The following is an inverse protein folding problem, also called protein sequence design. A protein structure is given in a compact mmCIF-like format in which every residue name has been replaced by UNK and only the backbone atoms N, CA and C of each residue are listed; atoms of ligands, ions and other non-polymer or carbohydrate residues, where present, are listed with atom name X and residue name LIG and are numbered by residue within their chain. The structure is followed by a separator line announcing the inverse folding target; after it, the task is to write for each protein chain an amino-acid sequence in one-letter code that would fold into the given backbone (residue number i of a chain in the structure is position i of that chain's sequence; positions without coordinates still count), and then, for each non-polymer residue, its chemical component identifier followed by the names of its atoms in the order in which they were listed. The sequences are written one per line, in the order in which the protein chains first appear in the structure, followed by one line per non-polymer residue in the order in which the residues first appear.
data_IF_645903728958
#
_entry.id   IF_645903728958
#
_cell.length_a   1.000
_cell.length_b   1.000
_cell.length_c   1.000
_cell.angle_alpha   90.00
_cell.angle_beta   90.00
_cell.angle_gamma   90.00
#
_symmetry.space_group_name_H-M   'P 1'
#
loop_
_entity.id
_entity.type
_entity.pdbx_description
1 polymer ?
#
# COMPACT_ATOMS: atom_id res chain seq x y z
N UNK A 1 -9.06 -27.34 1.59
CA UNK A 1 -8.83 -26.10 2.56
C UNK A 1 -9.66 -25.11 2.55
N UNK A 2 -10.30 -24.83 2.94
CA UNK A 2 -11.22 -23.41 2.16
C UNK A 2 -11.08 -22.13 3.28
N UNK A 3 -10.28 -20.92 2.59
CA UNK A 3 -9.33 -19.95 3.07
C UNK A 3 -10.72 -18.62 3.02
N UNK A 4 -10.57 -18.10 3.75
CA UNK A 4 -11.37 -16.46 3.86
C UNK A 4 -10.66 -15.12 3.74
N UNK A 5 -9.94 -14.85 2.70
CA UNK A 5 -9.65 -13.47 2.94
C UNK A 5 -10.23 -12.15 3.48
N UNK A 6 -10.42 -11.08 4.00
CA UNK A 6 -11.03 -9.91 4.13
C UNK A 6 -9.83 -8.81 4.54
N UNK A 7 -10.16 -8.31 3.57
CA UNK A 7 -9.59 -6.51 3.46
C UNK A 7 -10.27 -5.46 2.88
N UNK A 8 -9.37 -4.43 3.11
CA UNK A 8 -10.35 -3.23 2.34
C UNK A 8 -9.86 -2.02 2.59
N UNK A 9 -10.79 -1.04 1.89
CA UNK A 9 -9.82 0.42 1.64
C UNK A 9 -9.76 1.19 0.90
N UNK A 10 -8.18 0.21 1.18
CA UNK A 10 -6.93 1.28 0.34
C UNK A 10 -5.81 -0.08 -0.10
N UNK A 11 -5.07 -0.21 -0.91
CA UNK A 11 -4.27 -1.03 -1.33
C UNK A 11 -2.96 -1.76 -0.11
N UNK A 12 -2.94 -1.27 0.65
CA UNK A 12 -2.45 -1.05 1.94
C UNK A 12 -2.81 -2.34 2.90
N UNK A 13 -3.96 -2.94 2.47
CA UNK A 13 -4.72 -3.41 3.29
C UNK A 13 -4.98 -5.06 2.04
N UNK A 14 -4.76 -4.57 1.51
CA UNK A 14 -5.43 -5.24 0.24
C UNK A 14 -4.35 -6.42 -0.36
N UNK A 15 -3.06 -5.83 -0.64
CA UNK A 15 -2.04 -6.24 -1.66
C UNK A 15 -1.08 -7.57 0.03
N UNK A 16 -1.18 -7.25 1.12
CA UNK A 16 -0.52 -8.13 1.60
C UNK A 16 -1.49 -9.42 1.73
N UNK A 17 -3.23 -9.41 1.98
CA UNK A 17 -3.73 -10.38 1.55
C UNK A 17 -3.92 -11.08 0.47
N UNK A 18 -3.85 -10.67 -0.83
CA UNK A 18 -3.20 -11.41 -2.10
C UNK A 18 -2.10 -11.75 -2.06
N UNK A 19 -0.80 -11.11 -1.31
CA UNK A 19 0.62 -11.63 -1.13
C UNK A 19 0.20 -13.38 -0.40
N UNK A 20 -0.04 -13.50 0.91
CA UNK A 20 -0.57 -14.80 1.50
C UNK A 20 -1.22 -15.40 0.58
N UNK A 21 -2.87 -14.91 0.03
CA UNK A 21 -3.37 -16.27 -0.33
C UNK A 21 -2.68 -16.54 -1.98
N UNK A 22 -1.56 -15.90 -2.50
CA UNK A 22 -0.88 -16.21 -3.67
C UNK A 22 -0.02 -17.58 -3.12
N UNK A 23 0.70 -17.39 -1.85
CA UNK A 23 1.44 -17.91 -1.44
C UNK A 23 0.79 -19.45 -0.70
N UNK A 24 -0.62 -19.28 -0.51
CA UNK A 24 -1.03 -20.13 0.09
C UNK A 24 -1.59 -21.03 -1.17
N UNK A 25 -2.05 -20.63 -1.96
CA UNK A 25 -2.48 -21.32 -3.45
C UNK A 25 -1.36 -22.24 -3.82
N UNK A 26 0.30 -21.20 -3.60
CA UNK A 26 1.29 -22.03 -4.59
C UNK A 26 1.32 -23.20 -3.51
N UNK A 27 1.55 -22.50 -2.12
CA UNK A 27 1.92 -24.20 -1.57
C UNK A 27 0.67 -25.63 -0.96
N UNK A 28 -0.51 -25.21 -1.10
CA UNK A 28 -2.01 -26.02 -1.44
C UNK A 28 -2.43 -25.32 -2.44
N UNK A 29 -2.31 -26.15 -3.62
CA UNK A 29 -3.18 -26.09 -5.06
C UNK A 29 -4.79 -26.20 -4.86
N UNK A 30 -5.14 -26.72 -3.84
CA UNK A 30 -6.14 -27.58 -4.08
C UNK A 30 -7.04 -26.68 -2.45
N UNK A 31 -6.64 -25.42 -2.44
CA UNK A 31 -6.87 -24.59 -1.18
C UNK A 31 -7.84 -23.84 -2.50
N UNK A 32 -9.26 -23.24 -1.66
CA UNK A 32 -10.44 -22.61 -2.45
C UNK A 32 -10.22 -21.38 -1.17
N UNK A 33 -10.01 -20.30 -2.20
CA UNK A 33 -9.75 -18.92 -1.55
C UNK A 33 -10.65 -17.82 -2.14
N UNK A 34 -11.92 -17.22 -1.30
CA UNK A 34 -12.18 -16.27 -1.49
C UNK A 34 -11.96 -15.17 -0.29
N UNK A 35 -11.98 -14.35 -1.54
CA UNK A 35 -12.53 -12.72 -0.37
C UNK A 35 -13.47 -11.66 -0.06
N UNK A 36 -13.46 -11.29 0.82
CA UNK A 36 -14.55 -10.48 1.38
C UNK A 36 -13.96 -9.49 1.85
N UNK A 37 -14.40 -8.28 0.81
CA UNK A 37 -14.35 -6.69 1.12
C UNK A 37 -15.31 -5.77 0.98
N UNK A 38 -14.77 -4.26 0.64
CA UNK A 38 -16.30 -3.05 0.69
C UNK A 38 -16.72 -3.07 -0.85
N UNK A 39 -17.75 -2.58 -0.97
CA UNK A 39 -18.05 -2.28 -2.60
C UNK A 39 -17.93 -0.79 -2.48
N UNK A 40 -17.35 -0.41 -4.29
CA UNK A 40 -17.25 0.73 -4.24
C UNK A 40 -15.62 0.77 -4.07
N UNK A 41 -14.50 0.22 -3.46
CA UNK A 41 -13.35 -0.31 -3.44
C UNK A 41 -12.58 -0.18 -4.31
N UNK A 42 -11.20 -0.22 -3.79
CA UNK A 42 -9.91 -0.76 -4.72
C UNK A 42 -10.38 -2.36 -4.85
N UNK A 43 -10.41 -2.66 -3.85
CA UNK A 43 -11.06 -4.45 -3.77
C UNK A 43 -11.53 -4.97 -5.09
N UNK A 44 -12.33 -4.34 -5.55
CA UNK A 44 -13.80 -4.79 -6.80
C UNK A 44 -12.42 -4.67 -7.60
N UNK A 45 -11.24 -4.33 -8.24
CA UNK A 45 -10.68 -4.13 -9.76
C UNK A 45 -9.43 -5.32 -8.83
N UNK A 46 -8.71 -4.88 -7.89
CA UNK A 46 -6.91 -5.40 -7.03
C UNK A 46 -7.85 -7.16 -6.85
N UNK A 47 -8.45 -7.57 -6.52
CA UNK A 47 -8.78 -9.06 -5.98
C UNK A 47 -9.03 -9.90 -7.00
N UNK A 48 -10.14 -9.06 -8.27
CA UNK A 48 -10.38 -10.02 -9.64
C UNK A 48 -9.22 -9.98 -10.44
N UNK A 49 -8.46 -8.86 -10.64
CA UNK A 49 -7.30 -9.31 -10.87
C UNK A 49 -5.76 -9.96 -10.63
N UNK A 50 -5.91 -10.18 -9.52
CA UNK A 50 -4.69 -11.82 -9.16
C UNK A 50 -5.65 -13.32 -9.10
N UNK A 51 -6.43 -12.84 -9.81
CA UNK A 51 -7.50 -13.95 -9.99
C UNK A 51 -8.23 -14.61 -8.62
N UNK A 52 -8.45 -13.86 -8.08
CA UNK A 52 -9.66 -14.55 -7.05
C UNK A 52 -11.01 -14.21 -7.08
N UNK A 53 -11.74 -14.77 -6.81
CA UNK A 53 -13.19 -14.73 -6.32
C UNK A 53 -13.84 -13.19 -4.97
N UNK A 54 -14.41 -12.35 -5.34
CA UNK A 54 -14.91 -11.35 -4.53
C UNK A 54 -15.80 -11.51 -4.13
N UNK A 55 -16.70 -11.26 -2.69
CA UNK A 55 -18.06 -10.73 -2.30
C UNK A 55 -17.60 -9.77 -1.63
N UNK A 56 -18.41 -8.37 -2.19
CA UNK A 56 -18.45 -7.49 -1.39
C UNK A 56 -19.78 -6.92 -0.30
N UNK A 57 -19.62 -6.31 0.47
CA UNK A 57 -20.16 -6.02 1.31
C UNK A 57 -20.70 -4.57 1.47
N UNK A 58 -21.81 -3.80 1.74
CA UNK A 58 -22.21 -2.40 1.77
C UNK A 58 -21.44 -2.01 3.23
N UNK A 59 -20.40 -0.86 2.79
CA UNK A 59 -19.36 -0.85 4.09
C UNK A 59 -19.24 1.00 3.72
N UNK A 60 -19.26 1.42 5.69
CA UNK A 60 -18.92 2.85 6.03
C UNK A 60 -17.73 2.70 7.28
N UNK A 61 -16.87 3.65 7.15
CA UNK A 61 -15.94 4.12 7.62
C UNK A 61 -16.55 4.91 9.08
N UNK A 62 -16.50 5.02 10.22
CA UNK A 62 -16.63 5.24 11.07
C UNK A 62 -15.44 6.80 11.17
N UNK A 63 -16.62 7.89 11.17
CA UNK A 63 -16.26 9.35 11.41
C UNK A 63 -16.08 9.73 12.62
N UNK A 64 -14.76 9.93 12.91
CA UNK A 64 -13.76 10.64 14.42
C UNK A 64 -14.84 12.31 15.02
N UNK A 65 -15.34 13.30 13.84
CA UNK A 65 -16.29 14.40 13.91
C UNK A 65 -17.29 14.15 15.20
N UNK A 66 -17.66 15.10 15.88
CA UNK A 66 -18.56 15.23 16.78
C UNK A 66 -19.79 15.53 16.33
N UNK A 67 -20.25 16.74 15.21
CA UNK A 67 -21.34 16.68 15.03
C UNK A 67 -22.40 16.06 14.49
N UNK A 68 -23.51 16.44 13.72
CA UNK A 68 -24.79 15.58 14.13
C UNK A 68 -24.11 14.70 12.59
N UNK A 69 -23.51 15.40 11.56
CA UNK A 69 -23.14 14.47 10.50
C UNK A 69 -22.31 13.50 10.28
N UNK A 70 -21.35 13.51 11.79
CA UNK A 70 -20.70 12.62 11.95
C UNK A 70 -21.36 11.33 12.83
N UNK A 71 -22.22 11.52 13.78
CA UNK A 71 -22.93 10.78 14.66
C UNK A 71 -24.09 9.53 13.58
N UNK A 72 -24.61 10.41 12.42
CA UNK A 72 -25.51 10.14 11.26
C UNK A 72 -24.82 8.94 10.66
N UNK A 73 -23.72 9.45 10.24
CA UNK A 73 -22.54 8.34 9.64
C UNK A 73 -22.12 7.53 10.33
N UNK A 74 -21.87 7.69 11.49
CA UNK A 74 -21.85 6.15 12.64
C UNK A 74 -22.71 5.57 13.27
N UNK A 75 -24.35 6.00 13.13
CA UNK A 75 -25.05 5.22 13.06
C UNK A 75 -25.12 4.08 11.83
N UNK A 76 -25.08 4.94 10.90
CA UNK A 76 -25.21 4.28 9.05
C UNK A 76 -24.09 3.19 9.73
N UNK A 77 -22.83 3.55 10.18
CA UNK A 77 -21.61 2.24 9.89
C UNK A 77 -21.91 1.62 10.60
N UNK A 78 -22.62 1.60 12.09
CA UNK A 78 -23.20 0.30 12.44
C UNK A 78 -24.16 -0.72 12.16
N UNK A 79 -25.41 0.20 11.80
CA UNK A 79 -25.98 -0.57 10.28
C UNK A 79 -25.10 -1.93 9.38
N UNK A 80 -24.66 -1.19 9.01
CA UNK A 80 -23.44 -1.59 7.88
C UNK A 80 -22.89 -3.15 8.19
N UNK A 81 -22.53 -2.81 9.48
CA UNK A 81 -21.62 -4.07 10.52
C UNK A 81 -22.80 -4.98 11.09
N UNK A 82 -23.82 -4.49 11.06
CA UNK A 82 -24.91 -5.56 11.33
C UNK A 82 -25.36 -6.86 10.18
N UNK A 83 -25.45 -5.91 9.20
CA UNK A 83 -25.89 -6.21 7.84
C UNK A 83 -24.76 -7.55 7.53
N UNK A 84 -23.59 -6.87 7.49
CA UNK A 84 -22.10 -7.48 6.98
C UNK A 84 -21.81 -8.23 7.63
N UNK A 85 -22.44 -8.71 9.16
CA UNK A 85 -22.10 -9.76 10.01
C UNK A 85 -23.13 -10.85 9.68
N UNK A 86 -24.35 -10.26 9.71
CA UNK A 86 -25.85 -11.15 8.66
C UNK A 86 -25.05 -11.79 7.16
N UNK A 87 -24.81 -10.98 6.43
CA UNK A 87 -24.44 -11.32 4.78
C UNK A 87 -23.29 -12.64 5.05
N UNK A 88 -21.95 -12.00 6.08
CA UNK A 88 -20.84 -13.17 6.05
C UNK A 88 -21.24 -14.12 7.28
N UNK A 89 -22.28 -14.48 7.49
CA UNK A 89 -22.51 -15.68 8.41
C UNK A 89 -23.20 -16.78 7.11
N UNK A 90 -24.01 -16.14 6.16
CA UNK A 90 -25.00 -16.82 5.09
C UNK A 90 -23.42 -17.32 4.15
N UNK A 91 -22.63 -16.59 3.77
CA UNK A 91 -21.89 -16.70 3.24
C UNK A 91 -20.76 -17.52 3.78
N UNK A 92 -20.52 -17.97 4.94
CA UNK A 92 -19.62 -18.83 5.69
C UNK A 92 -20.35 -20.43 5.81
N UNK A 93 -21.97 -20.19 5.62
CA UNK A 93 -22.40 -21.36 5.60
C UNK A 93 -22.60 -22.45 4.37
N UNK A 94 -22.26 -21.63 3.31
CA UNK A 94 -22.23 -22.11 2.13
C UNK A 94 -20.81 -22.58 1.75
N UNK A 95 -19.70 -21.74 2.09
CA UNK A 95 -18.44 -21.45 1.44
C UNK A 95 -18.08 -22.63 2.73
N UNK A 96 -17.93 -22.65 4.07
CA UNK A 96 -17.14 -23.73 5.36
C UNK A 96 -16.10 -23.10 5.25
N UNK A 97 -15.52 -22.03 5.44
CA UNK A 97 -14.44 -22.11 5.87
C UNK A 97 -13.49 -22.46 6.91
N UNK A 98 -12.16 -23.34 7.07
CA UNK A 98 -11.50 -23.21 7.86
C UNK A 98 -11.00 -22.68 8.80
N UNK A 99 -10.57 -21.12 8.15
CA UNK A 99 -9.66 -19.57 8.64
C UNK A 99 -10.33 -19.01 8.13
N UNK A 100 -10.92 -17.87 8.96
CA UNK A 100 -10.95 -16.28 7.89
C UNK A 100 -9.63 -15.40 8.47
N UNK A 101 -9.10 -14.87 7.64
CA UNK A 101 -7.81 -13.85 7.74
C UNK A 101 -7.58 -12.36 7.54
N UNK A 102 -7.84 -11.64 7.97
CA UNK A 102 -8.12 -10.42 8.10
C UNK A 102 -6.67 -9.32 7.79
N UNK A 103 -6.42 -8.72 7.03
CA UNK A 103 -5.82 -7.70 6.81
C UNK A 103 -5.42 -6.43 6.91
N UNK A 104 -6.51 -6.11 7.84
CA UNK A 104 -6.52 -4.48 8.34
C UNK A 104 -8.22 -3.90 7.51
N UNK A 105 -7.89 -2.57 7.69
CA UNK A 105 -9.56 -2.13 7.16
C UNK A 105 -11.15 -2.23 7.84
N UNK A 106 -11.81 -1.25 7.69
CA UNK A 106 -13.10 -1.31 8.62
C UNK A 106 -13.96 -2.70 7.91
N UNK A 107 -14.08 -2.80 6.81
CA UNK A 107 -14.27 -3.96 5.83
C UNK A 107 -14.27 -5.22 6.51
N UNK A 108 -12.94 -5.57 6.67
CA UNK A 108 -12.55 -6.91 7.66
C UNK A 108 -13.40 -6.99 8.89
N UNK A 109 -13.85 -6.07 9.78
CA UNK A 109 -14.19 -6.16 10.99
C UNK A 109 -15.74 -7.21 11.31
N UNK A 110 -16.34 -6.96 9.99
CA UNK A 110 -17.60 -7.72 10.05
C UNK A 110 -17.50 -9.19 9.50
N UNK A 111 -16.23 -9.36 8.96
CA UNK A 111 -15.87 -10.90 8.55
C UNK A 111 -15.52 -11.39 10.04
N UNK A 112 -14.59 -11.08 10.45
CA UNK A 112 -13.89 -11.56 11.42
C UNK A 112 -14.66 -11.97 12.61
N UNK A 113 -16.01 -10.47 12.81
CA UNK A 113 -16.82 -10.66 14.03
C UNK A 113 -17.86 -12.36 13.79
N UNK A 114 -18.31 -12.01 12.83
CA UNK A 114 -18.79 -13.29 11.92
C UNK A 114 -18.30 -14.42 12.28
N UNK A 115 -17.24 -14.77 11.67
CA UNK A 115 -16.34 -15.69 11.90
C UNK A 115 -15.94 -16.28 13.63
N UNK A 116 -15.50 -15.74 14.58
CA UNK A 116 -15.42 -15.49 15.83
C UNK A 116 -16.89 -15.92 16.53
N UNK A 117 -17.77 -15.35 16.10
CA UNK A 117 -19.42 -15.51 16.40
C UNK A 117 -19.98 -17.39 16.37
N UNK A 118 -19.35 -17.58 15.04
CA UNK A 118 -19.61 -19.26 14.83
C UNK A 118 -18.50 -19.85 15.32
N UNK A 119 -17.30 -19.79 15.84
CA UNK A 119 -16.46 -20.73 16.27
C UNK A 119 -15.33 -21.01 15.10
N UNK A 120 -15.76 -20.11 14.43
CA UNK A 120 -14.20 -20.29 12.99
C UNK A 120 -13.09 -19.86 13.50
N UNK A 121 -12.15 -20.48 13.55
CA UNK A 121 -10.41 -19.56 13.33
C UNK A 121 -10.24 -18.52 12.77
N UNK A 122 -9.94 -17.63 13.26
CA UNK A 122 -9.98 -16.05 12.88
C UNK A 122 -8.12 -15.80 13.30
N UNK A 123 -7.07 -15.19 11.93
CA UNK A 123 -6.29 -14.65 11.99
C UNK A 123 -6.39 -13.56 11.52
N UNK A 124 -5.75 -12.21 12.35
CA UNK A 124 -5.52 -11.20 11.95
C UNK A 124 -4.16 -10.30 11.51
N UNK A 125 -3.79 -9.99 10.97
CA UNK A 125 -2.77 -9.03 10.54
C UNK A 125 -2.72 -7.55 10.50
N UNK A 126 -1.90 -6.90 11.07
CA UNK A 126 -1.74 -5.88 11.85
C UNK A 126 -0.24 -4.76 10.65
N UNK A 127 -0.77 -4.11 10.02
CA UNK A 127 0.42 -3.56 9.36
C UNK A 127 1.23 -2.52 9.85
N UNK A 128 0.67 -1.92 10.77
CA UNK A 128 0.92 -0.45 12.05
C UNK A 128 1.65 -0.90 13.09
N UNK A 129 2.40 0.02 13.35
CA UNK A 129 3.09 -0.48 15.02
C UNK A 129 2.40 0.17 15.74
N UNK A 130 0.94 0.92 15.63
CA UNK A 130 -0.05 1.31 15.94
C UNK A 130 -1.23 0.83 15.91
N UNK A 131 -2.08 -0.37 16.07
CA UNK A 131 -3.10 -0.88 15.50
C UNK A 131 -4.34 -0.19 15.60
N UNK A 132 -5.25 -0.11 14.20
CA UNK A 132 -6.45 -0.11 14.47
C UNK A 132 -7.33 -0.27 15.66
N UNK A 133 -8.12 0.62 15.75
CA UNK A 133 -9.38 -0.19 16.37
C UNK A 133 -10.43 -1.36 16.07
N UNK A 134 -10.73 -1.22 15.02
CA UNK A 134 -11.03 -2.81 14.65
C UNK A 134 -10.40 -3.90 14.22
N UNK A 135 -8.91 -3.59 14.50
CA UNK A 135 -8.05 -4.75 14.78
C UNK A 135 -7.89 -4.89 15.81
N UNK A 136 -7.38 -4.24 16.86
CA UNK A 136 -8.23 -4.24 18.53
C UNK A 136 -8.95 -4.99 18.35
N UNK A 137 -10.19 -4.88 18.07
CA UNK A 137 -11.65 -5.25 18.71
C UNK A 137 -11.35 -6.78 18.63
N UNK A 138 -10.90 -7.03 16.86
CA UNK A 138 -10.60 -8.52 16.37
C UNK A 138 -9.89 -9.34 17.04
N UNK A 139 -8.92 -8.66 17.35
CA UNK A 139 -7.58 -9.79 17.79
C UNK A 139 -8.26 -10.28 19.56
N UNK A 140 -8.99 -9.51 20.01
CA UNK A 140 -9.17 -10.38 21.47
C UNK A 140 -9.71 -11.37 21.56
N UNK A 141 -10.62 -12.12 20.06
CA UNK A 141 -11.28 -13.67 20.26
C UNK A 141 -10.61 -14.25 18.86
N UNK A 142 -9.18 -13.38 18.16
CA UNK A 142 -8.46 -14.07 17.49
C UNK A 142 -7.60 -15.30 17.66
N UNK A 143 -7.21 -16.36 16.15
CA UNK A 143 -6.02 -17.61 17.53
C UNK A 143 -5.40 -17.10 17.17
N UNK A 144 -4.98 -16.25 16.01
CA UNK A 144 -3.57 -15.56 16.08
C UNK A 144 -3.52 -14.65 15.89
N UNK A 145 -2.72 -13.50 16.20
CA UNK A 145 -2.70 -12.16 16.13
C UNK A 145 -0.93 -11.61 15.34
N UNK A 146 -1.10 -11.74 13.73
CA UNK A 146 0.57 -10.89 13.21
C UNK A 146 0.82 -9.80 13.27
N UNK A 147 1.76 -9.36 13.47
CA UNK A 147 1.68 -7.87 13.37
C UNK A 147 3.16 -7.44 12.92
N UNK A 148 3.41 -6.13 11.71
CA UNK A 148 4.99 -6.16 11.04
C UNK A 148 5.44 -5.18 12.04
N UNK A 149 5.40 -4.89 13.31
CA UNK A 149 5.80 -4.64 13.92
C UNK A 149 6.18 -4.89 15.40
N UNK A 150 7.33 -5.05 16.22
CA UNK A 150 7.51 -5.12 17.46
C UNK A 150 6.75 -4.30 18.43
N UNK A 151 6.52 -3.13 18.09
CA UNK A 151 6.34 -2.13 19.01
C UNK A 151 4.79 -2.26 18.73
N UNK A 152 3.32 -3.21 18.04
CA UNK A 152 2.49 -3.16 17.92
C UNK A 152 2.20 -4.36 18.87
N UNK A 153 2.94 -5.14 19.50
CA UNK A 153 2.79 -6.29 21.07
C UNK A 153 2.08 -5.73 21.73
N UNK A 154 2.92 -4.49 22.41
CA UNK A 154 2.15 -3.62 23.57
C UNK A 154 0.83 -3.68 23.60
N UNK A 155 0.40 -3.21 22.42
CA UNK A 155 -1.10 -2.84 22.14
C UNK A 155 -2.02 -3.88 22.49
N UNK A 156 -2.13 -4.91 22.25
CA UNK A 156 -3.18 -6.03 22.37
C UNK A 156 -3.27 -6.93 23.91
N UNK A 157 -4.23 -7.09 24.24
CA UNK A 157 -4.72 -7.80 25.33
C UNK A 157 -4.15 -9.09 26.14
N UNK A 158 -3.92 -9.45 24.71
CA UNK A 158 -2.99 -11.29 24.62
C UNK A 158 -1.95 -11.14 24.15
N UNK A 159 -1.09 -11.25 24.20
CA UNK A 159 0.73 -10.98 23.64
C UNK A 159 1.04 -12.50 23.41
N UNK A 160 0.61 -13.10 23.94
CA UNK A 160 1.18 -14.54 24.03
C UNK A 160 0.31 -15.08 22.61
N UNK A 161 -0.60 -14.91 22.18
CA UNK A 161 -1.36 -14.90 20.68
C UNK A 161 -0.46 -13.91 19.37
N UNK A 162 0.09 -12.90 19.58
CA UNK A 162 1.08 -12.50 18.64
C UNK A 162 2.22 -12.73 18.44
N UNK A 163 2.22 -12.74 17.17
CA UNK A 163 3.80 -13.14 16.51
C UNK A 163 4.19 -11.86 15.34
N UNK A 164 5.44 -11.42 15.37
CA UNK A 164 6.27 -10.53 14.99
C UNK A 164 6.51 -11.09 13.68
N UNK A 165 5.84 -10.66 12.44
CA UNK A 165 5.70 -11.83 10.89
C UNK A 165 6.51 -10.58 10.28
N UNK A 166 6.52 -9.63 10.15
CA UNK A 166 6.59 -8.47 8.98
C UNK A 166 5.29 -8.25 8.38
N UNK A 167 5.53 -7.37 7.37
CA UNK A 167 4.44 -7.28 6.27
C UNK A 167 4.20 -8.06 4.84
N UNK A 168 3.60 -9.25 4.56
CA UNK A 168 3.55 -9.87 3.62
C UNK A 168 3.65 -8.97 2.18
N UNK A 169 4.97 -9.11 1.88
CA UNK A 169 4.72 -8.33 0.16
C UNK A 169 4.64 -9.54 -0.85
N UNK A 170 4.18 -8.71 -2.06
CA UNK A 170 4.20 -10.03 -3.04
C UNK A 170 5.58 -10.20 -3.79
N UNK A 171 5.90 -11.81 -4.08
CA UNK A 171 7.14 -12.58 -4.17
C UNK A 171 7.22 -11.45 -5.20
N UNK A 172 7.05 -11.09 -6.27
CA UNK A 172 7.67 -9.93 -7.50
C UNK A 172 8.53 -8.98 -6.77
N UNK A 173 8.16 -8.23 -6.05
CA UNK A 173 8.93 -7.46 -5.30
C UNK A 173 10.52 -8.01 -4.48
N UNK A 174 10.60 -8.94 -4.20
CA UNK A 174 12.00 -9.88 -3.68
C UNK A 174 12.35 -10.83 -5.35
N UNK A 175 11.89 -10.82 -6.18
CA UNK A 175 12.72 -11.70 -7.51
C UNK A 175 12.60 -11.11 -8.33
N UNK A 176 11.61 -10.06 -8.93
CA UNK A 176 11.88 -9.03 -9.86
C UNK A 176 13.47 -8.39 -9.89
N UNK A 177 13.97 -8.80 -11.22
CA UNK A 177 15.35 -8.27 -11.42
C UNK A 177 15.65 -6.96 -12.24
N UNK A 178 16.31 -5.49 -12.01
CA UNK A 178 16.17 -4.92 -12.42
C UNK A 178 16.44 -4.84 -14.32
N UNK A 179 17.12 -5.48 -14.76
CA UNK A 179 17.29 -6.27 -16.12
C UNK A 179 16.30 -6.60 -16.68
N UNK A 180 15.58 -7.41 -16.21
CA UNK A 180 14.22 -8.26 -16.48
C UNK A 180 13.13 -7.15 -16.69
N UNK A 181 12.95 -6.19 -15.81
CA UNK A 181 11.84 -5.78 -15.38
C UNK A 181 11.90 -4.54 -16.84
N UNK A 182 13.49 -4.09 -16.93
CA UNK A 182 13.54 -3.21 -17.81
C UNK A 182 12.97 -3.57 -19.19
N UNK A 183 13.43 -4.69 -19.78
CA UNK A 183 13.31 -5.62 -21.10
C UNK A 183 11.98 -5.48 -21.25
N UNK A 184 11.35 -6.02 -19.81
CA UNK A 184 10.20 -5.69 -20.52
C UNK A 184 8.66 -4.92 -20.54
N UNK A 185 9.63 -3.95 -19.61
CA UNK A 185 9.10 -2.26 -20.21
C UNK A 185 9.07 -1.45 -20.99
N UNK A 186 10.40 -2.17 -21.96
CA UNK A 186 11.14 -1.73 -23.51
C UNK A 186 12.13 -0.10 -22.35
N UNK A 187 12.22 -0.47 -21.42
CA UNK A 187 13.36 1.05 -20.60
C UNK A 187 14.92 1.04 -20.83
N UNK A 188 15.66 1.97 -20.89
CA UNK A 188 16.68 2.24 -20.96
C UNK A 188 17.03 3.19 -20.53
N UNK A 189 18.54 3.68 -19.90
CA UNK A 189 19.08 4.76 -19.27
C UNK A 189 18.27 4.46 -17.72
N UNK A 190 18.03 5.91 -16.81
CA UNK A 190 18.04 5.96 -15.68
C UNK A 190 16.10 6.03 -15.28
N UNK A 191 15.56 5.40 -14.78
CA UNK A 191 13.92 5.39 -14.20
C UNK A 191 13.75 6.01 -13.08
N UNK A 192 12.76 6.70 -12.60
CA UNK A 192 12.66 7.24 -11.53
C UNK A 192 11.18 7.47 -11.58
N UNK A 193 10.40 6.46 -10.60
CA UNK A 193 9.29 6.36 -10.28
C UNK A 193 8.10 7.61 -9.20
N UNK A 194 7.71 7.82 -9.12
CA UNK A 194 6.85 8.72 -7.99
C UNK A 194 5.36 8.09 -7.84
N UNK A 195 4.91 7.55 -6.68
CA UNK A 195 3.85 7.17 -6.28
C UNK A 195 3.32 7.43 -4.95
N UNK A 196 2.02 8.51 -4.36
CA UNK A 196 2.06 8.94 -3.16
C UNK A 196 0.55 8.47 -2.37
N UNK A 197 0.70 7.38 -2.66
CA UNK A 197 -0.70 6.04 -2.46
C UNK A 197 -1.66 6.15 -3.69
N UNK A 198 -2.83 5.07 -3.31
CA UNK A 198 -3.56 4.72 -4.13
C UNK A 198 -4.57 6.04 -4.71
N UNK A 199 -4.80 6.73 -3.55
CA UNK A 199 -5.83 8.05 -3.78
C UNK A 199 -5.19 8.92 -4.40
N UNK A 200 -3.40 9.04 -3.91
CA UNK A 200 -2.63 10.33 -4.60
C UNK A 200 -2.80 11.55 -3.25
N UNK A 201 -1.89 12.28 -3.27
CA UNK A 201 -1.68 13.30 -2.71
C UNK A 201 -1.34 14.65 -3.12
N UNK A 202 -2.83 15.88 -3.05
CA UNK A 202 -2.69 16.57 -3.74
C UNK A 202 -1.38 17.71 -3.92
N UNK A 203 -0.84 17.87 -3.08
CA UNK A 203 0.35 18.92 -2.65
C UNK A 203 1.66 17.94 -3.63
N UNK A 204 1.74 16.83 -3.84
CA UNK A 204 2.42 16.00 -4.25
C UNK A 204 2.95 15.88 -5.48
N UNK A 205 1.75 15.98 -6.18
CA UNK A 205 0.98 15.65 -7.48
C UNK A 205 1.28 16.95 -7.93
N UNK A 206 1.33 18.34 -7.18
CA UNK A 206 1.18 19.49 -7.54
C UNK A 206 2.89 19.77 -7.89
N UNK A 207 3.94 18.92 -6.66
CA UNK A 207 5.32 19.08 -7.01
C UNK A 207 5.80 18.89 -7.93
N UNK A 208 5.38 17.20 -8.39
CA UNK A 208 5.73 16.31 -9.40
C UNK A 208 5.52 17.29 -10.85
N UNK A 209 4.35 17.58 -10.91
CA UNK A 209 3.98 18.83 -12.20
C UNK A 209 4.42 20.04 -12.57
N UNK A 210 4.84 20.54 -11.57
CA UNK A 210 5.60 21.82 -11.58
C UNK A 210 7.42 21.82 -11.76
N UNK A 211 7.91 20.08 -11.43
CA UNK A 211 8.99 19.44 -11.56
C UNK A 211 9.51 19.22 -13.07
N UNK A 212 8.41 18.65 -13.47
CA UNK A 212 8.16 17.82 -15.00
C UNK A 212 8.88 19.15 -15.63
N UNK A 213 8.84 20.17 -15.89
CA UNK A 213 9.51 21.00 -16.72
C UNK A 213 10.83 21.12 -16.89
N UNK A 214 11.47 21.20 -15.21
CA UNK A 214 12.72 20.98 -15.24
C UNK A 214 13.70 20.04 -15.74
N UNK A 215 12.49 18.66 -15.96
CA UNK A 215 13.26 17.52 -17.00
C UNK A 215 13.11 18.10 -17.85
N UNK A 216 11.85 18.66 -18.48
CA UNK A 216 12.19 19.04 -20.02
C UNK A 216 13.46 20.04 -20.55
N UNK A 217 13.48 20.61 -19.46
CA UNK A 217 14.81 22.06 -19.86
C UNK A 217 16.03 20.85 -19.72
N UNK A 218 16.31 20.26 -19.20
CA UNK A 218 17.08 19.53 -19.23
C UNK A 218 17.53 18.12 -20.10
N UNK A 219 16.56 18.10 -20.77
CA UNK A 219 16.56 16.51 -22.02
C UNK A 219 16.03 15.61 -21.54
N UNK A 220 14.97 15.62 -20.52
CA UNK A 220 14.61 14.27 -19.49
C UNK A 220 15.95 13.38 -19.31
N UNK A 221 16.83 13.34 -18.50
CA UNK A 221 17.95 12.75 -18.18
C UNK A 221 17.81 11.29 -17.98
N UNK A 222 15.97 11.33 -17.57
CA UNK A 222 15.74 9.92 -17.15
C UNK A 222 14.29 9.55 -17.76
N UNK A 223 13.59 8.18 -17.60
CA UNK A 223 12.29 7.90 -17.54
C UNK A 223 11.54 8.50 -16.52
N UNK A 224 9.98 9.08 -16.65
CA UNK A 224 9.76 9.25 -15.15
C UNK A 224 8.21 8.68 -15.24
N UNK A 225 8.42 7.43 -14.75
CA UNK A 225 6.84 7.25 -14.24
C UNK A 225 6.28 8.03 -12.90
N UNK A 226 4.72 8.03 -13.05
CA UNK A 226 4.24 8.67 -11.94
C UNK A 226 2.94 8.47 -12.28
N UNK A 227 2.11 7.72 -10.68
CA UNK A 227 1.37 7.49 -10.51
C UNK A 227 0.28 8.74 -9.79
N UNK A 228 -0.30 9.42 -10.12
CA UNK A 228 -1.20 10.22 -10.17
C UNK A 228 -2.00 10.11 -8.52
N UNK A 229 -2.48 9.14 -8.58
CA UNK A 229 -3.83 8.67 -7.60
C UNK A 229 -5.24 8.81 -8.35
N UNK A 230 -6.40 8.01 -7.70
CA UNK A 230 -7.44 8.57 -8.25
C UNK A 230 -7.74 9.76 -7.79
N UNK A 231 -7.71 11.03 -6.92
CA UNK A 231 -7.70 12.20 -6.74
C UNK A 231 -7.56 13.03 -7.95
N UNK A 232 -5.70 12.80 -8.61
CA UNK A 232 -4.90 13.72 -9.45
C UNK A 232 -5.32 13.23 -10.94
N UNK A 233 -5.77 12.25 -10.89
CA UNK A 233 -6.26 11.55 -12.38
C UNK A 233 -6.66 12.47 -13.42
N UNK A 234 -7.31 13.60 -13.11
CA UNK A 234 -8.10 14.42 -14.26
C UNK A 234 -7.33 15.69 -14.17
N UNK A 235 -6.69 16.15 -13.36
CA UNK A 235 -6.41 17.83 -13.08
C UNK A 235 -4.76 17.62 -13.46
N UNK A 236 -4.10 16.65 -12.87
CA UNK A 236 -2.60 16.66 -12.53
C UNK A 236 -1.74 16.88 -14.24
N UNK A 237 -2.61 15.51 -14.82
CA UNK A 237 -1.97 15.76 -16.40
C UNK A 237 -2.48 17.06 -17.36
N UNK A 238 -3.70 17.28 -16.81
CA UNK A 238 -3.70 18.93 -17.45
C UNK A 238 -2.85 19.94 -16.79
N UNK A 239 -2.87 19.77 -15.77
CA UNK A 239 -1.46 20.93 -15.06
C UNK A 239 -0.36 20.65 -15.72
N UNK A 240 0.11 19.29 -16.45
CA UNK A 240 1.47 18.89 -16.75
C UNK A 240 1.50 19.82 -18.27
N UNK A 241 0.19 19.79 -19.13
CA UNK A 241 0.35 20.54 -20.46
C UNK A 241 -0.06 21.94 -20.25
N UNK A 242 -0.58 22.29 -19.16
CA UNK A 242 -0.61 23.84 -18.87
C UNK A 242 0.73 24.53 -18.46
N UNK A 243 1.96 23.49 -17.99
CA UNK A 243 3.19 23.95 -17.61
C UNK A 243 4.13 24.11 -18.62
N UNK A 244 3.47 24.08 -19.86
CA UNK A 244 3.93 23.53 -21.52
C UNK A 244 4.81 22.71 -21.98
N UNK A 245 4.60 21.04 -21.27
CA UNK A 245 4.62 20.19 -21.32
C UNK A 245 3.69 18.68 -22.12
N UNK A 246 3.92 18.84 -23.13
CA UNK A 246 3.43 17.42 -23.94
C UNK A 246 3.94 16.43 -23.77
N UNK A 247 3.19 15.94 -22.62
CA UNK A 247 3.69 14.23 -22.01
C UNK A 247 2.70 13.46 -23.10
N UNK A 248 2.07 13.46 -23.18
CA UNK A 248 1.70 12.31 -24.50
C UNK A 248 2.48 12.19 -25.64
N UNK A 249 3.23 12.98 -25.77
CA UNK A 249 4.11 12.59 -27.04
C UNK A 249 5.62 12.70 -26.40
N UNK A 250 5.94 12.43 -24.97
CA UNK A 250 7.13 12.69 -24.22
C UNK A 250 7.42 10.95 -24.20
N UNK A 251 8.17 10.05 -24.58
CA UNK A 251 7.67 8.89 -24.50
C UNK A 251 9.25 8.60 -23.00
N UNK A 252 9.69 9.69 -22.61
CA UNK A 252 10.14 9.93 -21.08
C UNK A 252 9.51 9.69 -20.03
N UNK A 253 8.02 10.38 -20.30
CA UNK A 253 6.62 10.81 -19.47
C UNK A 253 6.03 9.37 -19.65
N UNK A 254 5.69 8.73 -18.19
CA UNK A 254 4.43 7.84 -17.62
C UNK A 254 3.96 8.19 -17.11
N UNK A 255 2.70 8.98 -16.74
CA UNK A 255 1.57 9.21 -16.43
C UNK A 255 0.39 8.29 -16.16
N UNK A 256 0.01 7.63 -15.20
CA UNK A 256 -1.16 6.74 -14.98
C UNK A 256 -2.18 7.15 -13.79
N UNK A 257 -2.77 6.69 -13.56
CA UNK A 257 -4.01 7.05 -12.45
C UNK A 257 -3.25 6.08 -11.41
N UNK A 258 -2.93 5.09 -11.68
CA UNK A 258 -2.44 3.55 -10.58
C UNK A 258 -1.57 3.00 -11.42
N UNK A 259 -0.22 2.08 -10.73
CA UNK A 259 0.69 1.23 -11.35
C UNK A 259 0.33 0.07 -10.66
N UNK A 260 -0.68 -0.53 -11.57
CA UNK A 260 -0.73 -1.93 -11.42
C UNK A 260 0.41 -3.23 -11.16
N UNK A 261 1.15 -3.38 -12.32
CA UNK A 261 2.74 -3.19 -11.88
C UNK A 261 3.68 -2.91 -11.23
N UNK A 262 3.28 -2.67 -10.41
CA UNK A 262 4.02 -1.89 -9.11
C UNK A 262 5.52 -2.76 -9.06
N UNK A 263 5.60 -3.99 -8.60
CA UNK A 263 6.87 -4.97 -8.33
C UNK A 263 7.87 -4.69 -9.65
N UNK A 264 7.24 -4.91 -11.01
CA UNK A 264 7.67 -4.69 -11.95
C UNK A 264 8.71 -3.37 -12.64
N UNK A 265 7.95 -2.02 -11.91
CA UNK A 265 8.01 -0.83 -12.43
C UNK A 265 9.18 -0.20 -10.78
N UNK A 266 8.86 -1.14 -9.99
CA UNK A 266 9.93 -0.57 -8.84
C UNK A 266 11.21 -1.40 -9.06
N UNK A 267 11.34 -2.84 -9.79
CA UNK A 267 12.43 -3.24 -9.65
C UNK A 267 13.46 -2.46 -11.20
N UNK A 268 12.94 -1.83 -11.92
CA UNK A 268 13.08 -1.30 -13.29
C UNK A 268 13.50 0.08 -12.82
N UNK A 269 13.53 0.47 -11.10
CA UNK A 269 13.33 1.87 -10.95
C UNK A 269 15.09 2.29 -10.44
N UNK A 270 15.65 3.27 -10.84
CA UNK A 270 17.24 3.53 -10.34
C UNK A 270 17.12 4.44 -8.82
N UNK A 271 15.36 5.27 -8.81
CA UNK A 271 15.15 5.84 -7.58
C UNK A 271 13.25 5.55 -7.69
N UNK A 272 13.06 5.17 -6.21
CA UNK A 272 11.77 5.17 -6.09
C UNK A 272 11.28 7.03 -5.09
N UNK A 273 9.90 7.36 -5.31
CA UNK A 273 9.98 8.69 -4.64
C UNK A 273 8.06 8.35 -3.91
N UNK A 274 8.41 8.20 -2.65
CA UNK A 274 7.01 8.26 -2.30
C UNK A 274 6.40 8.16 -0.70
N UNK A 275 5.25 8.47 -0.49
CA UNK A 275 5.13 8.53 0.77
C UNK A 275 5.40 6.95 1.31
N UNK A 276 5.92 7.25 3.23
CA UNK A 276 6.29 6.31 3.68
C UNK A 276 5.48 5.33 4.70
N UNK A 277 4.39 5.24 3.76
CA UNK A 277 3.20 4.09 4.32
C UNK A 277 3.68 2.86 4.98
N UNK A 278 3.19 1.97 5.74
CA UNK A 278 3.94 0.48 5.98
C UNK A 278 4.21 0.02 4.77
N UNK A 279 3.16 -0.28 3.82
CA UNK A 279 3.12 -1.72 3.06
C UNK A 279 4.20 -0.49 1.80
N UNK A 280 4.15 0.39 1.82
CA UNK A 280 5.56 1.29 0.41
C UNK A 280 7.05 0.96 1.37
N UNK A 281 6.96 1.21 2.23
CA UNK A 281 8.44 1.15 3.20
C UNK A 281 8.76 -0.41 2.80
N UNK A 282 8.04 -1.68 3.08
CA UNK A 282 8.16 -2.82 3.46
C UNK A 282 8.03 -3.24 1.45
N UNK A 283 7.69 -2.93 0.71
CA UNK A 283 8.02 -2.71 -0.68
C UNK A 283 9.17 -2.79 -0.91
N UNK A 284 9.37 -1.38 -0.71
CA UNK A 284 10.90 -0.69 -1.15
C UNK A 284 12.28 -1.34 -0.33
N UNK A 285 12.08 -2.30 0.92
CA UNK A 285 12.79 -2.58 1.59
C UNK A 285 13.06 -4.18 1.08
N UNK A 286 11.99 -4.87 0.63
CA UNK A 286 11.91 -6.01 -0.01
C UNK A 286 12.63 -5.99 -2.30
N UNK A 287 12.10 -4.91 -2.44
CA UNK A 287 12.76 -4.41 -4.01
C UNK A 287 14.20 -3.99 -3.77
N UNK A 288 15.30 -3.38 -2.57
CA UNK A 288 16.06 -2.91 -2.61
C UNK A 288 16.01 -1.73 -3.18
N UNK A 289 15.44 -1.08 -4.06
CA UNK A 289 15.34 -0.05 -4.59
C UNK A 289 15.41 1.60 -3.91
N UNK A 290 16.85 1.91 -3.91
CA UNK A 290 17.01 3.23 -3.40
C UNK A 290 15.82 4.56 -3.12
N UNK A 291 15.39 5.28 -2.37
CA UNK A 291 14.55 5.91 -2.57
C UNK A 291 14.56 7.73 -1.49
N UNK A 292 13.81 8.52 -1.95
CA UNK A 292 13.31 9.52 -1.97
C UNK A 292 11.96 9.27 -0.87
N UNK A 293 11.39 9.51 0.25
CA UNK A 293 10.63 9.52 1.28
C UNK A 293 10.15 10.70 1.80
N UNK A 294 8.81 10.91 1.29
CA UNK A 294 8.16 12.21 2.09
C UNK A 294 6.90 12.21 2.52
N UNK A 295 7.20 11.42 3.79
CA UNK A 295 6.21 10.79 4.50
C UNK A 295 4.64 12.72 4.54
N UNK A 296 3.47 11.76 4.72
CA UNK A 296 2.20 12.78 4.62
C UNK A 296 2.30 13.70 5.98
N UNK A 297 1.97 14.29 6.54
CA UNK A 297 1.99 15.27 7.57
C UNK A 297 0.21 14.92 8.21
N UNK A 298 -0.60 14.22 7.34
CA UNK A 298 -2.14 14.10 7.76
C UNK A 298 -2.55 12.66 8.31
N UNK A 299 -1.38 12.23 8.77
CA UNK A 299 -1.72 11.47 9.36
C UNK A 299 -1.45 11.16 10.87
N UNK A 300 -2.56 9.51 11.45
CA UNK A 300 -2.57 9.52 12.65
C UNK A 300 -0.82 9.53 13.34
N UNK A 301 -0.75 10.13 14.32
CA UNK A 301 0.43 9.84 15.80
C UNK A 301 1.80 10.02 14.46
N UNK A 302 1.77 10.72 13.39
CA UNK A 302 3.28 11.02 12.48
C UNK A 302 3.17 9.99 12.19
N UNK A 303 3.03 8.43 12.11
CA UNK A 303 3.43 7.52 11.48
C UNK A 303 4.24 7.28 10.31
N UNK A 304 4.12 8.12 9.24
CA UNK A 304 4.69 7.71 8.09
C UNK A 304 6.49 8.47 8.68
N UNK A 305 6.14 9.25 8.99
CA UNK A 305 7.59 10.26 9.41
C UNK A 305 8.49 9.17 10.61
N UNK A 306 7.64 8.45 11.40
CA UNK A 306 8.37 7.20 11.94
C UNK A 306 9.14 6.12 10.93
N UNK A 307 8.07 5.75 9.94
CA UNK A 307 8.61 5.13 9.00
C UNK A 307 9.76 5.37 8.60
N UNK A 308 9.31 6.22 7.55
CA UNK A 308 10.39 7.17 6.58
C UNK A 308 12.11 7.41 7.49
N UNK A 309 11.79 7.50 9.28
CA UNK A 309 13.27 7.73 9.56
C UNK A 309 13.88 6.23 10.28
N UNK A 310 13.28 5.37 10.14
CA UNK A 310 13.67 4.09 10.30
C UNK A 310 14.66 3.87 9.15
N UNK A 311 14.08 3.82 7.75
CA UNK A 311 14.46 3.64 6.46
C UNK A 311 15.88 4.50 6.38
N UNK A 312 15.41 5.81 6.31
CA UNK A 312 16.82 6.64 6.92
C UNK A 312 17.84 6.35 7.46
N UNK A 313 17.61 6.09 8.63
CA UNK A 313 18.44 5.42 9.87
C UNK A 313 19.43 4.56 9.45
N UNK A 314 18.55 3.57 8.66
CA UNK A 314 19.57 2.44 8.15
C UNK A 314 20.34 2.80 7.30
N UNK A 315 20.27 3.99 6.47
CA UNK A 315 20.78 4.30 5.07
C UNK A 315 20.20 3.59 3.87
N UNK A 316 18.94 3.48 3.39
CA UNK A 316 18.21 2.98 2.71
C UNK A 316 17.51 3.81 1.98
N UNK A 317 17.36 4.81 2.56
CA UNK A 317 15.90 6.16 2.38
C UNK A 317 16.86 7.95 2.03
N UNK A 318 16.26 8.96 1.47
CA UNK A 318 16.25 9.91 2.17
C UNK A 318 14.99 10.52 2.55
N UNK A 319 14.44 11.21 3.73
CA UNK A 319 13.65 11.68 3.89
C UNK A 319 13.83 13.33 3.58
N UNK A 320 12.57 13.75 2.68
CA UNK A 320 12.06 15.05 2.77
C UNK A 320 11.13 14.98 3.55
N UNK A 321 10.58 16.44 4.01
CA UNK A 321 8.95 16.72 4.55
C UNK A 321 8.61 17.58 3.72
N UNK A 322 7.05 17.07 3.95
CA UNK A 322 6.65 17.72 2.73
C UNK A 322 6.83 19.51 2.94
N UNK A 323 6.61 19.89 3.77
CA UNK A 323 6.80 21.65 3.72
C UNK A 323 7.99 22.14 2.97
N UNK A 324 9.29 20.99 3.00
CA UNK A 324 10.35 21.68 2.58
C UNK A 324 10.43 20.72 1.62
N UNK A 325 9.79 20.18 0.61
CA UNK A 325 10.01 19.42 -0.57
C UNK A 325 9.13 20.45 -1.69
N UNK A 326 9.86 21.26 -2.36
CA UNK A 326 9.88 22.04 -3.26
C UNK A 326 10.07 21.34 -4.66
N UNK A 327 9.87 22.12 -5.40
CA UNK A 327 10.28 20.86 -7.20
C UNK A 327 11.60 20.89 -7.67
N UNK A 328 12.21 22.57 -7.40
CA UNK A 328 13.50 22.46 -7.35
C UNK A 328 14.42 21.65 -6.93
N UNK A 329 14.51 21.50 -5.32
CA UNK A 329 14.70 20.95 -4.49
C UNK A 329 14.38 19.76 -5.10
N UNK A 330 13.26 18.86 -5.16
CA UNK A 330 12.96 17.41 -5.71
C UNK A 330 14.25 16.75 -6.38
N UNK A 331 14.06 18.18 -7.32
CA UNK A 331 14.57 17.56 -8.92
C UNK A 331 16.06 17.56 -8.64
N UNK A 332 16.81 18.49 -7.91
CA UNK A 332 18.28 18.66 -7.66
C UNK A 332 18.28 16.77 -6.75
N UNK A 333 17.87 17.08 -5.75
CA UNK A 333 18.05 15.53 -4.90
C UNK A 333 18.06 14.53 -5.56
N UNK A 334 16.80 13.89 -6.97
CA UNK A 334 16.81 13.01 -7.95
C UNK A 334 18.22 13.31 -8.79
N UNK A 335 18.59 14.25 -9.04
CA UNK A 335 19.91 14.14 -10.34
C UNK A 335 21.50 14.11 -9.31
N UNK A 336 21.53 14.69 -8.24
CA UNK A 336 22.39 14.16 -6.86
C UNK A 336 22.67 12.55 -6.74
N UNK A 337 21.42 11.81 -6.46
CA UNK A 337 21.28 10.23 -6.49
C UNK A 337 21.84 9.59 -7.52
N UNK A 338 21.19 10.16 -8.86
CA UNK A 338 21.64 9.80 -9.99
C UNK A 338 22.86 9.19 -10.84
N UNK A 339 23.29 10.54 -10.42
CA UNK A 339 24.85 10.94 -10.33
C UNK A 339 25.97 10.03 -10.00
N UNK A 340 25.23 9.48 -7.96
CA UNK A 340 26.04 8.77 -6.97
C UNK A 340 25.85 7.26 -7.45
N UNK A 341 26.44 6.70 -8.21
CA UNK A 341 26.33 4.95 -8.07
C UNK A 341 26.37 4.23 -7.03
N UNK A 342 27.48 5.09 -6.46
CA UNK A 342 28.18 4.15 -5.27
C UNK A 342 26.60 4.32 -3.80
N UNK A 343 26.70 5.43 -4.01
CA UNK A 343 25.39 5.86 -2.89
C UNK A 343 24.25 4.64 -3.34
N UNK A 344 23.50 4.85 -4.56
CA UNK A 344 22.10 4.33 -4.73
C UNK A 344 23.01 2.54 -4.16
N UNK A 345 24.04 2.29 -4.90
CA UNK A 345 24.52 0.75 -4.17
C UNK A 345 24.70 0.72 -2.91
N UNK A 346 24.90 1.60 -2.13
CA UNK A 346 24.95 1.41 -0.66
C UNK A 346 23.31 1.54 -0.05
N UNK A 347 22.46 2.28 -0.56
CA UNK A 347 21.42 2.18 -0.10
C UNK A 347 20.39 0.91 -0.51
N UNK A 348 20.65 0.38 -1.53
CA UNK A 348 19.88 -1.11 -1.84
C UNK A 348 20.28 -1.81 -0.87
N UNK A 349 21.98 -2.23 -0.74
CA UNK A 349 22.58 -3.02 -0.04
C UNK A 349 21.76 -3.02 1.82
N UNK A 350 21.86 -1.79 2.08
CA UNK A 350 21.15 -1.48 3.60
C UNK A 350 19.64 -1.87 3.40
N UNK A 351 18.75 -1.36 2.28
CA UNK A 351 17.50 -1.64 2.09
C UNK A 351 17.08 -3.05 2.16
N UNK A 352 18.07 -4.27 1.35
CA UNK A 352 18.02 -5.29 1.48
C UNK A 352 18.34 -6.60 3.24
N UNK A 353 18.91 -5.60 3.66
CA UNK A 353 19.42 -6.33 5.23
C UNK A 353 17.96 -5.77 6.09
N UNK A 354 17.20 -5.34 5.55
CA UNK A 354 16.19 -4.54 6.53
C UNK A 354 14.38 -5.32 6.36
N UNK A 355 14.90 -6.51 5.90
CA UNK A 355 13.92 -7.38 5.17
C UNK A 355 13.92 -9.33 5.35
#
# INVERSE_FOLDING_TARGET
MNLIFTCGGTAGHINPAIAVANMMRERHPDCNILFIGAKGHMEEKLVPQAGYDLKCLEGSGLSRGKNLAAVKKNLHAVKCVREGVKACKKIFREFKPDVVIGTGGYASFPALYAAQSMGIPTCVHESNAVPGVTTKLAANKASRVLVAFEESVRHYKHPEKVEVVGMPVRREFIFDTKEGARKELGLSGFVVVSAFGSQGAKVMNETIADMIPLEQADGFPFHHIHATGSFGKEWMPKRVMDNGVDWKNCPALDIREYIYDMPTVMAAADIVIGRAGSATCNEIGASGTPCILIPSPNVTNNHQEKNARVLEAAGGAVVVLEKDCTPGKLYELIRSLLADEDRRREMSRKLHTMV
#
